data_IF_894905974692
#
_entry.id   IF_894905974692
#
_cell.length_a   1.000
_cell.length_b   1.000
_cell.length_c   1.000
_cell.angle_alpha   90.00
_cell.angle_beta   90.00
_cell.angle_gamma   90.00
#
_symmetry.space_group_name_H-M   'P 1'
#
loop_
_entity.id
_entity.type
_entity.pdbx_description
1 polymer ?
#
# COMPACT_ATOMS: atom_id res chain seq x y z
N UNK A 1 -2.72 10.50 9.79
CA UNK A 1 -3.86 9.52 9.80
C UNK A 1 -4.28 8.63 10.53
N UNK A 2 -5.26 8.19 11.34
CA UNK A 2 -5.49 7.70 12.33
C UNK A 2 -4.91 6.29 12.22
N UNK A 3 -4.29 5.67 13.36
CA UNK A 3 -3.42 4.29 12.74
C UNK A 3 -4.68 3.20 12.78
N UNK A 4 -5.43 3.29 13.34
CA UNK A 4 -6.52 2.18 12.84
C UNK A 4 -7.07 2.04 11.27
N UNK A 5 -6.84 3.65 10.57
CA UNK A 5 -7.32 3.32 9.19
C UNK A 5 -6.03 3.02 8.70
N UNK A 6 -5.19 3.74 8.98
CA UNK A 6 -3.65 2.58 8.42
C UNK A 6 -3.76 1.63 8.16
N UNK A 7 -3.85 0.77 9.34
CA UNK A 7 -3.39 -0.82 9.47
C UNK A 7 -5.16 -1.16 8.68
N UNK A 8 -6.11 -0.90 8.64
CA UNK A 8 -7.13 -1.40 7.91
C UNK A 8 -6.55 -1.27 6.22
N UNK A 9 -6.20 -0.08 6.14
CA UNK A 9 -5.49 -0.03 4.75
C UNK A 9 -4.44 -1.27 3.94
N UNK A 10 -3.55 -1.05 5.32
CA UNK A 10 -2.33 -1.81 4.74
C UNK A 10 -3.12 -3.72 4.57
N UNK A 11 -4.17 -3.83 5.75
CA UNK A 11 -5.00 -5.15 5.50
C UNK A 11 -5.35 -5.38 3.87
N UNK A 12 -6.25 -4.22 3.55
CA UNK A 12 -7.21 -4.82 2.39
C UNK A 12 -6.29 -4.17 0.70
N UNK A 13 -4.66 -3.96 1.27
CA UNK A 13 -4.14 -3.90 0.09
C UNK A 13 -3.26 -5.65 0.09
N UNK A 14 -3.25 -6.03 1.29
CA UNK A 14 -2.96 -7.29 1.42
C UNK A 14 -3.97 -8.19 0.93
N UNK A 15 -5.60 -8.26 1.42
CA UNK A 15 -6.32 -9.31 0.67
C UNK A 15 -6.59 -8.67 -0.98
N UNK A 16 -6.28 -7.73 -1.38
CA UNK A 16 -6.53 -7.45 -3.06
C UNK A 16 -5.19 -8.66 -3.90
N UNK A 17 -4.13 -8.71 -3.07
CA UNK A 17 -2.96 -9.17 -4.10
C UNK A 17 -3.03 -11.19 -3.95
N UNK A 18 -3.23 -11.11 -5.05
CA UNK A 18 -2.84 -12.35 -5.80
C UNK A 18 -1.26 -12.87 -5.06
N UNK A 19 -1.74 -14.44 -4.49
CA UNK A 19 -0.72 -15.06 -3.80
C UNK A 19 -0.72 -14.78 -2.58
N UNK A 20 -1.20 -14.08 -1.81
CA UNK A 20 -1.41 -13.84 -0.90
C UNK A 20 -2.19 -14.72 0.08
N UNK A 21 -2.04 -15.44 1.22
CA UNK A 21 -3.36 -16.19 2.08
C UNK A 21 -3.57 -15.81 2.64
N UNK A 22 -5.31 -16.71 2.44
CA UNK A 22 -6.39 -15.44 4.09
C UNK A 22 -6.29 -16.43 5.05
N UNK A 23 -5.50 -17.71 5.22
CA UNK A 23 -5.52 -17.56 7.09
C UNK A 23 -3.54 -18.81 6.93
N UNK A 24 -2.76 -18.01 7.41
CA UNK A 24 -3.59 -17.07 8.58
C UNK A 24 -3.10 -15.56 7.74
N UNK A 25 -4.33 -15.07 8.29
CA UNK A 25 -4.86 -13.91 8.09
C UNK A 25 -3.84 -13.06 7.73
N UNK A 26 -3.62 -11.62 7.27
CA UNK A 26 -2.73 -10.66 7.29
C UNK A 26 -2.98 -9.87 8.18
N UNK A 27 -1.60 -9.27 9.27
CA UNK A 27 -1.47 -8.34 10.06
C UNK A 27 -0.23 -7.50 9.93
N UNK A 28 -1.13 -6.22 10.59
CA UNK A 28 -0.08 -5.34 10.84
C UNK A 28 0.54 -5.04 12.21
N UNK A 29 2.08 -4.96 12.29
CA UNK A 29 2.60 -4.10 13.54
C UNK A 29 3.35 -3.49 13.58
N UNK A 30 2.91 -2.77 14.65
CA UNK A 30 3.52 -1.26 14.63
C UNK A 30 5.01 -1.16 15.73
N UNK A 31 6.00 -1.37 14.78
CA UNK A 31 7.07 -1.76 15.18
C UNK A 31 7.84 -0.39 15.83
N UNK A 32 7.91 0.74 15.51
CA UNK A 32 8.47 1.69 16.72
C UNK A 32 7.79 3.02 16.40
N UNK A 33 7.77 3.93 17.20
CA UNK A 33 7.14 5.23 17.38
C UNK A 33 8.14 6.05 16.71
N UNK A 34 8.94 6.06 15.87
CA UNK A 34 10.31 6.67 15.46
C UNK A 34 9.69 8.80 15.53
N UNK A 35 10.74 9.64 15.40
CA UNK A 35 11.03 11.03 15.95
C UNK A 35 9.61 11.96 14.95
N UNK A 36 9.10 11.05 13.62
CA UNK A 36 8.71 11.50 12.39
C UNK A 36 7.12 11.11 12.21
N UNK A 37 7.55 10.01 12.64
CA UNK A 37 6.52 8.73 11.84
C UNK A 37 6.58 7.27 12.78
N UNK A 38 5.23 6.84 12.80
CA UNK A 38 5.06 5.24 13.36
C UNK A 38 5.43 4.43 12.27
N UNK A 39 6.24 3.56 12.70
CA UNK A 39 6.96 2.26 11.64
C UNK A 39 5.78 1.13 11.67
N UNK A 40 5.11 0.54 10.81
CA UNK A 40 4.26 -0.57 10.35
C UNK A 40 5.08 -1.32 9.84
N UNK A 41 5.07 -2.74 10.02
CA UNK A 41 5.33 -4.00 9.57
C UNK A 41 4.05 -4.94 8.78
N UNK A 42 3.74 -5.10 7.87
CA UNK A 42 2.97 -5.58 7.20
C UNK A 42 3.54 -7.40 7.45
N UNK A 43 2.93 -8.21 7.93
CA UNK A 43 3.23 -9.62 7.82
C UNK A 43 2.19 -10.22 6.77
N UNK A 44 2.64 -11.36 6.06
CA UNK A 44 1.70 -11.83 5.12
C UNK A 44 2.03 -13.23 4.84
N UNK A 45 1.48 -14.30 4.70
CA UNK A 45 1.88 -15.74 3.73
C UNK A 45 1.92 -15.64 2.48
N UNK A 46 2.31 -16.30 1.88
CA UNK A 46 2.45 -16.78 0.58
C UNK A 46 2.10 -17.97 -0.10
N UNK A 47 1.01 -17.99 -1.22
CA UNK A 47 0.60 -19.34 -1.43
C UNK A 47 2.12 -20.08 -2.00
N UNK A 48 2.46 -21.15 -2.11
CA UNK A 48 3.23 -22.32 -1.93
C UNK A 48 3.36 -22.28 -3.78
N UNK A 49 4.73 -21.78 -4.12
CA UNK A 49 5.37 -21.58 -5.49
C UNK A 49 5.20 -20.45 -6.29
N UNK A 50 4.38 -19.50 -5.74
CA UNK A 50 4.19 -18.20 -5.83
C UNK A 50 5.66 -17.74 -5.44
N UNK A 51 6.11 -16.49 -6.72
CA UNK A 51 7.68 -15.64 -6.77
C UNK A 51 7.26 -15.02 -5.58
N UNK A 52 7.54 -14.69 -4.40
CA UNK A 52 7.77 -13.48 -3.59
C UNK A 52 7.86 -12.20 -4.24
N UNK A 53 8.71 -11.92 -5.48
CA UNK A 53 8.86 -10.45 -6.23
C UNK A 53 7.91 -10.04 -6.64
N UNK A 54 6.94 -11.14 -7.41
CA UNK A 54 5.58 -10.75 -7.81
C UNK A 54 4.58 -10.11 -7.33
N UNK A 55 4.54 -11.02 -6.51
CA UNK A 55 3.15 -10.71 -5.46
C UNK A 55 3.99 -9.20 -4.93
N UNK A 56 5.26 -9.03 -4.28
CA UNK A 56 5.78 -8.13 -3.48
C UNK A 56 5.55 -6.95 -4.54
N UNK A 57 5.68 -7.08 -5.56
CA UNK A 57 5.72 -6.22 -6.93
C UNK A 57 3.91 -5.73 -6.69
N UNK A 58 3.13 -6.07 -6.65
CA UNK A 58 1.42 -5.93 -7.10
C UNK A 58 1.23 -5.18 -5.43
N UNK A 59 1.61 -6.03 -4.17
CA UNK A 59 1.14 -5.85 -2.84
C UNK A 59 1.67 -4.29 -2.71
N UNK A 60 2.97 -3.74 -3.47
CA UNK A 60 3.49 -2.53 -3.48
C UNK A 60 2.46 -1.50 -4.22
N UNK A 61 1.83 -1.50 -5.41
CA UNK A 61 1.07 -1.43 -5.75
C UNK A 61 -0.31 -1.08 -5.55
N UNK A 62 -1.18 -1.99 -4.89
CA UNK A 62 -2.12 -2.33 -4.23
C UNK A 62 -2.04 -1.17 -2.86
N UNK A 63 -1.31 -1.24 -1.90
CA UNK A 63 -0.74 -0.24 -1.05
C UNK A 63 -1.01 0.96 -1.23
N UNK A 64 -0.55 1.83 -2.36
CA UNK A 64 -0.55 3.29 -3.42
C UNK A 64 -1.75 3.35 -3.61
N UNK A 65 -2.24 2.74 -4.30
CA UNK A 65 -3.71 2.67 -4.88
C UNK A 65 -4.81 2.60 -3.75
N UNK A 66 -4.67 1.83 -3.07
CA UNK A 66 -5.90 1.54 -1.56
C UNK A 66 -5.92 3.17 -0.81
N UNK A 67 -4.39 3.71 -0.40
CA UNK A 67 -3.84 4.17 0.34
C UNK A 67 -4.14 5.58 -0.61
N UNK A 68 -4.57 6.07 -1.63
CA UNK A 68 -4.82 6.89 -2.53
C UNK A 68 -6.52 6.94 -2.41
N UNK A 69 -7.16 6.05 -2.56
CA UNK A 69 -8.76 5.83 -2.84
C UNK A 69 -9.39 6.01 -1.67
N UNK A 70 -8.59 6.54 -0.59
CA UNK A 70 -9.07 6.76 1.19
C UNK A 70 -8.60 8.25 1.44
N UNK A 71 -7.57 8.82 0.53
CA UNK A 71 -7.49 9.86 0.10
C UNK A 71 -5.94 10.27 1.09
N UNK A 72 -5.47 9.00 1.53
CA UNK A 72 -4.14 8.99 2.48
C UNK A 72 -3.18 9.34 1.69
N UNK A 73 -2.37 10.59 1.95
CA UNK A 73 -0.71 10.41 1.11
C UNK A 73 0.36 9.17 2.18
N UNK A 74 1.00 8.51 1.07
CA UNK A 74 2.23 8.25 1.68
C UNK A 74 3.29 9.17 1.86
N UNK A 75 3.83 9.73 3.08
CA UNK A 75 5.20 10.16 2.86
C UNK A 75 6.42 9.63 2.89
N UNK A 76 7.38 9.65 1.96
CA UNK A 76 8.98 9.61 1.98
C UNK A 76 9.52 10.16 2.99
N UNK A 77 10.24 9.62 4.06
CA UNK A 77 11.61 9.97 5.24
C UNK A 77 11.91 11.10 4.56
N UNK A 78 12.43 10.97 3.75
CA UNK A 78 13.41 12.12 2.97
C UNK A 78 12.58 13.73 2.50
N UNK A 79 11.34 13.87 2.50
CA UNK A 79 10.66 14.65 2.44
C UNK A 79 10.99 16.26 2.78
N UNK A 80 11.98 17.05 2.14
CA UNK A 80 12.16 18.58 2.82
C UNK A 80 10.87 19.16 3.57
N UNK A 81 9.76 19.23 3.04
CA UNK A 81 9.01 20.35 3.12
C UNK A 81 7.45 19.61 2.76
N UNK A 82 6.72 19.65 3.45
CA UNK A 82 5.17 19.30 3.34
C UNK A 82 4.15 20.82 2.55
N UNK A 83 3.83 20.04 1.74
CA UNK A 83 2.70 20.57 1.04
C UNK A 83 1.69 21.33 1.92
N UNK A 84 0.46 22.82 1.54
CA UNK A 84 -0.43 22.78 2.94
C UNK A 84 -1.92 21.47 2.73
N UNK A 85 -1.56 20.98 1.15
CA UNK A 85 -2.51 20.07 0.61
C UNK A 85 -2.17 18.92 -0.11
N UNK A 86 -2.44 17.32 0.41
CA UNK A 86 -2.16 16.68 0.13
C UNK A 86 -2.35 16.01 -1.05
N UNK A 87 -0.64 15.81 -1.72
CA UNK A 87 -0.36 15.21 -3.43
C UNK A 87 -1.25 13.85 -3.70
N UNK A 88 -2.13 14.10 -3.79
CA UNK A 88 -3.24 12.35 -4.42
C UNK A 88 -2.83 12.80 -5.78
N UNK A 89 -3.13 11.50 -6.16
CA UNK A 89 -2.95 11.32 -7.58
C UNK A 89 -4.74 11.05 -8.24
N UNK A 90 -5.37 11.90 -8.81
CA UNK A 90 -6.99 11.21 -9.20
C UNK A 90 -7.04 10.25 -10.08
N UNK A 91 -7.74 9.37 -9.27
CA UNK A 91 -8.19 8.17 -10.64
C UNK A 91 -8.24 8.31 -11.68
N UNK A 92 -8.73 9.52 -12.06
CA UNK A 92 -8.58 9.91 -13.65
C UNK A 92 -7.30 10.00 -14.44
N UNK A 93 -6.75 10.30 -13.47
CA UNK A 93 -4.81 10.79 -14.04
C UNK A 93 -4.25 9.42 -13.85
N UNK A 94 -4.69 8.48 -13.55
CA UNK A 94 -3.92 6.81 -12.98
C UNK A 94 -3.19 6.79 -13.87
N UNK A 95 -3.50 6.37 -15.50
CA UNK A 95 -2.96 5.78 -16.77
C UNK A 95 -2.91 7.45 -17.66
N UNK A 96 -2.20 8.46 -16.66
CA UNK A 96 -1.96 9.45 -17.62
C UNK A 96 -0.69 8.24 -18.56
N UNK A 97 -0.71 8.56 -20.27
CA UNK A 97 0.86 8.16 -20.69
C UNK A 97 2.16 8.28 -19.65
N UNK A 98 2.86 7.76 -19.95
CA UNK A 98 3.34 6.56 -20.65
C UNK A 98 2.25 5.24 -20.51
N UNK A 99 1.58 5.43 -19.23
CA UNK A 99 0.49 4.52 -18.82
C UNK A 99 -0.04 3.78 -19.87
N UNK A 100 -1.08 2.93 -19.66
CA UNK A 100 -2.22 2.07 -20.01
C UNK A 100 -2.93 1.65 -19.08
N UNK A 101 -4.08 1.63 -19.01
CA UNK A 101 -4.89 1.11 -18.23
C UNK A 101 -4.23 -0.65 -18.59
N UNK A 102 -4.42 -1.90 -17.97
CA UNK A 102 -4.40 -3.37 -17.61
C UNK A 102 -5.33 -3.70 -18.95
N UNK A 103 -5.22 -4.33 -19.88
CA UNK A 103 -6.09 -4.83 -20.88
C UNK A 103 -6.88 -5.81 -19.83
N UNK A 104 -7.85 -5.91 -19.73
CA UNK A 104 -8.52 -6.78 -18.74
C UNK A 104 -8.58 -7.83 -19.69
N UNK A 105 -8.24 -9.38 -19.31
CA UNK A 105 -7.95 -10.83 -20.37
C UNK A 105 -8.89 -10.92 -21.08
#
# INVERSE_FOLDING_TARGET
TPWRQVHAMLIEAADRTLGVVDEPAPRVWQRALSDYYPEYELVVELEPGVKRSEVLTELHGHIQDVFNEYGVQIMSPNFVAQPDEPVLSPKSTWFAAPAAPDRDP
#
